data_IF_881562025379
#
_entry.id   IF_881562025379
#
_cell.length_a   1.000
_cell.length_b   1.000
_cell.length_c   1.000
_cell.angle_alpha   90.00
_cell.angle_beta   90.00
_cell.angle_gamma   90.00
#
_symmetry.space_group_name_H-M   'P 1'
#
loop_
_entity.id
_entity.type
_entity.pdbx_description
1 polymer ?
#
# COMPACT_ATOMS: atom_id res chain seq x y z
N UNK A 1 8.35 8.81 -13.59
CA UNK A 1 7.82 7.17 -13.46
C UNK A 1 6.89 6.83 -12.67
N UNK A 2 6.91 7.11 -11.08
CA UNK A 2 6.70 6.28 -10.14
C UNK A 2 7.08 7.50 -8.88
N UNK A 3 5.90 7.65 -7.57
CA UNK A 3 6.38 8.09 -6.44
C UNK A 3 6.27 7.09 -5.55
N UNK A 4 6.79 7.74 -4.39
CA UNK A 4 6.50 7.29 -2.95
C UNK A 4 6.16 8.20 -1.90
N UNK A 5 5.11 7.79 -0.91
CA UNK A 5 4.43 8.86 -0.12
C UNK A 5 5.53 9.35 0.55
N UNK A 6 5.15 10.52 1.23
CA UNK A 6 6.39 11.35 2.23
C UNK A 6 6.56 10.31 3.39
N UNK A 7 5.82 9.67 4.16
CA UNK A 7 5.91 9.30 5.67
C UNK A 7 6.40 7.36 5.06
N UNK A 8 6.76 7.11 4.24
CA UNK A 8 7.00 5.87 3.35
C UNK A 8 8.48 5.97 3.23
N UNK A 9 9.21 4.74 3.24
CA UNK A 9 10.82 4.75 3.15
C UNK A 9 11.05 3.72 1.67
N UNK A 10 12.13 3.53 0.92
CA UNK A 10 12.27 2.30 0.11
C UNK A 10 12.92 3.33 -0.86
N UNK A 11 12.59 2.12 -2.38
CA UNK A 11 13.26 2.23 -3.42
C UNK A 11 12.26 3.20 -4.28
N UNK A 12 13.04 4.05 -4.97
CA UNK A 12 12.87 5.12 -5.93
C UNK A 12 13.32 5.03 -7.11
N UNK A 13 12.74 4.74 -8.61
CA UNK A 13 13.94 4.38 -9.92
C UNK A 13 13.31 5.96 -10.39
N UNK A 14 14.91 6.39 -10.85
CA UNK A 14 14.68 7.40 -11.56
C UNK A 14 15.31 7.51 -13.28
N UNK A 15 14.86 7.78 -14.62
CA UNK A 15 15.61 7.41 -15.21
C UNK A 15 16.28 9.18 -15.58
N UNK A 16 17.42 8.44 -15.77
CA UNK A 16 19.35 9.23 -15.87
C UNK A 16 19.05 9.96 -17.44
N UNK A 17 17.95 8.84 -18.40
CA UNK A 17 18.70 9.29 -19.99
C UNK A 17 16.77 9.28 -20.15
N UNK A 18 16.47 9.78 -21.42
CA UNK A 18 15.53 9.69 -22.26
C UNK A 18 15.09 8.10 -22.40
N UNK A 19 15.92 7.88 -23.17
CA UNK A 19 16.04 5.79 -23.29
C UNK A 19 15.38 5.46 -22.17
N UNK A 20 16.21 5.42 -20.88
CA UNK A 20 16.07 4.44 -19.59
C UNK A 20 14.54 5.49 -18.97
N UNK A 21 14.20 6.54 -19.06
CA UNK A 21 12.87 6.50 -18.60
C UNK A 21 11.55 6.46 -19.25
N UNK A 22 11.84 6.22 -20.83
CA UNK A 22 11.08 5.62 -21.49
C UNK A 22 10.60 3.95 -21.62
N UNK A 23 11.77 3.16 -21.41
CA UNK A 23 11.72 2.18 -21.03
C UNK A 23 11.39 1.66 -19.43
N UNK A 24 12.10 2.14 -18.45
CA UNK A 24 10.98 2.00 -17.50
C UNK A 24 9.34 2.48 -17.66
N UNK A 25 9.12 3.59 -18.10
CA UNK A 25 7.85 3.68 -18.05
C UNK A 25 6.97 2.67 -18.93
N UNK A 26 7.29 2.22 -19.59
CA UNK A 26 6.99 0.99 -20.80
C UNK A 26 6.81 -0.31 -19.92
N UNK A 27 8.00 -0.35 -19.19
CA UNK A 27 7.69 -1.52 -18.03
C UNK A 27 6.62 -1.49 -16.87
N UNK A 28 6.42 -0.26 -16.25
CA UNK A 28 5.41 -0.08 -15.57
C UNK A 28 3.87 0.01 -16.37
N UNK A 29 3.77 0.20 -17.15
CA UNK A 29 2.40 0.48 -17.76
C UNK A 29 2.07 -1.05 -18.36
N UNK A 30 2.98 -1.88 -18.61
CA UNK A 30 2.94 -3.19 -18.92
C UNK A 30 2.93 -4.60 -17.86
N UNK A 31 3.01 -3.38 -16.62
CA UNK A 31 3.08 -4.40 -15.29
C UNK A 31 4.15 -5.29 -14.93
N UNK A 32 4.89 -5.05 -16.36
CA UNK A 32 7.01 -5.91 -16.21
C UNK A 32 7.03 -5.45 -14.56
N UNK A 33 7.33 -4.31 -14.15
CA UNK A 33 7.80 -3.57 -13.09
C UNK A 33 6.67 -3.95 -11.78
N UNK A 34 7.40 -5.15 -10.60
CA UNK A 34 6.90 -5.38 -9.85
C UNK A 34 7.38 -4.59 -8.37
N UNK A 35 6.41 -3.89 -7.27
CA UNK A 35 6.65 -3.25 -6.63
C UNK A 35 6.21 -3.65 -5.10
N UNK A 36 7.24 -4.25 -4.62
CA UNK A 36 6.95 -4.71 -3.10
C UNK A 36 7.55 -3.88 -1.73
N UNK A 37 6.84 -4.12 -1.01
CA UNK A 37 6.84 -3.30 0.51
C UNK A 37 6.83 -4.48 1.29
N UNK A 38 7.08 -3.96 2.52
CA UNK A 38 7.10 -4.27 4.03
C UNK A 38 6.27 -2.90 4.69
N UNK A 39 5.33 -3.92 5.40
CA UNK A 39 4.12 -2.79 6.39
C UNK A 39 4.19 -3.08 7.54
N UNK A 40 4.07 -2.06 8.41
CA UNK A 40 4.04 -2.58 9.86
C UNK A 40 2.21 -2.19 9.62
N UNK A 41 1.12 -3.01 10.30
CA UNK A 41 -0.12 -2.73 10.41
C UNK A 41 -0.67 -3.09 11.98
N UNK A 42 -1.25 -2.16 12.48
CA UNK A 42 -2.45 -2.74 13.51
C UNK A 42 -3.26 -3.92 13.32
N UNK A 43 -3.47 -4.39 14.59
CA UNK A 43 -4.29 -5.69 14.92
C UNK A 43 -3.44 -6.59 14.20
N UNK A 44 -4.01 -7.86 14.18
CA UNK A 44 -3.68 -9.47 14.02
C UNK A 44 -4.48 -10.05 12.67
N UNK A 45 -3.60 -9.98 11.75
CA UNK A 45 -4.31 -9.52 10.60
C UNK A 45 -4.06 -11.22 9.96
N UNK A 46 -5.58 -11.35 9.51
CA UNK A 46 -5.66 -13.23 9.71
C UNK A 46 -4.73 -13.77 8.41
N UNK A 47 -4.15 -15.27 8.23
CA UNK A 47 -3.31 -15.20 6.89
C UNK A 47 -4.12 -15.77 5.60
N UNK A 48 -5.45 -15.97 6.07
CA UNK A 48 -6.39 -15.51 4.63
C UNK A 48 -7.08 -14.40 4.07
N UNK A 49 -6.48 -13.26 4.83
CA UNK A 49 -6.36 -12.37 4.21
C UNK A 49 -5.20 -12.05 3.10
N UNK A 50 -5.50 -12.12 2.14
CA UNK A 50 -4.28 -12.16 0.89
C UNK A 50 -4.31 -11.23 -0.01
N UNK A 51 -5.69 -10.87 -0.13
CA UNK A 51 -6.14 -9.45 -1.21
C UNK A 51 -6.90 -8.74 -0.70
N UNK A 52 -6.83 -7.50 -1.39
CA UNK A 52 -7.97 -6.37 -1.36
C UNK A 52 -8.08 -5.71 -2.91
N UNK A 53 -9.06 -5.63 -3.27
CA UNK A 53 -9.50 -5.17 -4.62
C UNK A 53 -10.23 -4.70 -4.93
N UNK A 54 -10.08 -3.73 -4.06
CA UNK A 54 -10.96 -2.37 -3.64
C UNK A 54 -10.79 -0.85 -4.98
N UNK A 55 -12.00 0.46 -4.77
CA UNK A 55 -11.46 1.51 -5.41
C UNK A 55 -11.23 2.27 -4.92
N UNK A 56 -9.98 2.96 -5.33
CA UNK A 56 -9.48 3.68 -3.98
C UNK A 56 -9.87 5.27 -5.28
N UNK A 57 -10.53 6.15 -4.29
CA UNK A 57 -10.97 7.09 -4.51
C UNK A 57 -10.27 8.47 -5.42
N UNK A 58 -11.04 9.38 -6.08
CA UNK A 58 -10.17 10.24 -6.85
C UNK A 58 -10.46 11.61 -5.37
N UNK A 59 -9.59 11.54 -4.50
CA UNK A 59 -10.04 12.49 -3.88
C UNK A 59 -9.68 14.00 -4.61
N UNK A 60 -10.48 15.23 -4.79
CA UNK A 60 -10.49 16.22 -5.48
C UNK A 60 -9.40 17.40 -4.96
N UNK A 61 -9.77 17.43 -3.58
CA UNK A 61 -8.85 18.07 -2.62
C UNK A 61 -7.37 17.65 -1.86
N UNK A 62 -6.49 17.47 -2.42
CA UNK A 62 -5.59 16.49 -1.52
C UNK A 62 -5.10 16.43 0.23
N UNK A 63 -5.97 17.74 0.44
CA UNK A 63 -6.04 17.71 1.58
C UNK A 63 -6.76 16.83 2.71
N UNK A 64 -7.93 15.87 1.49
CA UNK A 64 -8.87 14.79 2.45
C UNK A 64 -8.12 13.57 2.17
N UNK A 65 -8.99 12.97 3.37
CA UNK A 65 -8.38 12.01 3.48
C UNK A 65 -9.12 10.69 2.53
N UNK A 66 -7.99 9.99 1.52
CA UNK A 66 -8.34 9.24 0.51
C UNK A 66 -9.34 7.97 1.24
N UNK A 67 -9.94 6.99 0.72
CA UNK A 67 -10.88 6.31 0.83
C UNK A 67 -11.20 5.36 0.31
N UNK A 68 -12.00 3.98 0.53
CA UNK A 68 -12.37 2.91 -0.70
C UNK A 68 -13.83 3.93 -1.14
N UNK A 69 -14.63 3.83 -2.51
CA UNK A 69 -15.66 4.48 -2.93
C UNK A 69 -15.99 3.84 -4.19
N UNK A 70 -17.15 3.90 -4.76
CA UNK A 70 -17.67 2.97 -5.87
C UNK A 70 -17.14 3.94 -7.07
N UNK A 71 -16.96 5.24 -7.08
CA UNK A 71 -16.30 6.49 -7.72
C UNK A 71 -15.15 6.10 -8.60
N UNK A 72 -14.48 5.45 -7.22
CA UNK A 72 -12.98 5.60 -7.31
C UNK A 72 -12.28 4.84 -8.40
N UNK A 73 -11.00 5.04 -8.32
CA UNK A 73 -10.26 3.74 -9.89
C UNK A 73 -10.11 2.75 -9.16
N UNK A 74 -10.33 1.48 -10.01
CA UNK A 74 -9.64 0.06 -10.15
C UNK A 74 -8.02 0.00 -9.22
N UNK A 75 -8.26 -0.67 -8.07
CA UNK A 75 -6.76 -0.85 -7.43
C UNK A 75 -6.84 -2.29 -6.53
N UNK A 76 -5.42 -2.61 -6.71
CA UNK A 76 -5.66 -4.27 -6.23
C UNK A 76 -4.04 -4.71 -5.80
N UNK A 77 -3.82 -4.71 -4.53
CA UNK A 77 -3.16 -4.77 -3.12
C UNK A 77 -3.14 -6.45 -3.41
N UNK A 78 -2.13 -6.82 -3.22
CA UNK A 78 -1.46 -8.43 -3.05
C UNK A 78 -1.14 -8.88 -1.49
N UNK A 79 -1.20 -9.02 -0.40
CA UNK A 79 -0.68 -9.28 0.59
C UNK A 79 -0.35 -10.50 1.71
N UNK A 80 1.06 -10.89 1.98
CA UNK A 80 0.99 -11.96 2.60
C UNK A 80 1.58 -11.80 4.12
N UNK A 81 0.90 -12.71 5.29
CA UNK A 81 1.63 -12.27 6.71
C UNK A 81 3.03 -12.78 6.82
N UNK A 82 3.62 -11.54 7.41
CA UNK A 82 5.05 -12.18 7.18
C UNK A 82 5.09 -12.45 8.76
N UNK A 83 4.49 -11.79 9.80
CA UNK A 83 4.92 -12.02 11.51
C UNK A 83 3.44 -11.40 12.07
N UNK A 84 3.36 -12.08 13.05
CA UNK A 84 2.79 -10.95 14.40
C UNK A 84 4.14 -10.17 14.84
N UNK A 85 3.29 -9.21 15.23
CA UNK A 85 4.46 -8.11 15.95
C UNK A 85 3.45 -7.82 17.67
N UNK A 86 3.89 -8.82 18.54
CA UNK A 86 3.00 -8.48 19.53
C UNK A 86 3.65 -7.87 21.49
N UNK A 87 3.58 -6.84 21.60
CA UNK A 87 4.21 -6.38 23.26
C UNK A 87 3.13 -6.13 24.41
N UNK A 88 3.60 -7.65 25.09
CA UNK A 88 2.79 -7.78 26.18
C UNK A 88 1.21 -8.35 25.65
N UNK A 89 0.62 -9.14 26.47
CA UNK A 89 -0.41 -9.92 26.89
C UNK A 89 -1.64 -9.05 26.55
N UNK A 90 -1.72 -7.93 27.10
CA UNK A 90 -3.22 -7.59 27.07
C UNK A 90 -3.89 -5.81 26.85
N UNK A 91 -2.90 -5.65 25.98
CA UNK A 91 -3.65 -4.11 25.20
C UNK A 91 -3.53 -4.25 23.99
N UNK A 92 -4.62 -4.15 23.10
CA UNK A 92 -5.15 -4.02 21.98
C UNK A 92 -3.81 -3.00 21.16
N UNK A 93 -3.65 -1.89 21.36
CA UNK A 93 -3.09 -0.71 20.99
C UNK A 93 -1.26 -1.80 20.44
N UNK A 94 -0.82 -2.43 21.01
CA UNK A 94 0.24 -3.44 21.00
C UNK A 94 0.54 -4.74 19.56
N UNK A 95 -1.01 -5.09 19.27
CA UNK A 95 -1.02 -6.03 18.12
C UNK A 95 -1.04 -5.63 17.02
N UNK A 96 0.36 -5.94 16.32
CA UNK A 96 0.86 -5.32 14.89
C UNK A 96 0.74 -6.84 14.16
N UNK A 97 1.14 -6.29 12.87
CA UNK A 97 1.27 -7.60 11.97
C UNK A 97 2.66 -6.98 10.78
N UNK A 98 3.27 -7.70 10.44
CA UNK A 98 4.02 -7.48 9.21
C UNK A 98 3.98 -8.31 7.72
N UNK A 99 3.52 -7.18 7.27
CA UNK A 99 2.82 -8.04 5.66
C UNK A 99 3.76 -7.30 4.36
N UNK A 100 3.86 -8.28 4.20
CA UNK A 100 4.88 -8.65 2.59
C UNK A 100 3.66 -7.51 1.48
N UNK A 101 3.88 -6.80 1.47
CA UNK A 101 2.67 -6.72 0.03
C UNK A 101 3.52 -6.18 -1.60
N UNK A 102 2.41 -6.74 -2.34
CA UNK A 102 2.35 -6.58 -3.51
C UNK A 102 1.61 -5.33 -4.41
N UNK A 103 2.31 -4.30 -4.88
CA UNK A 103 0.72 -3.69 -5.66
C UNK A 103 0.75 -3.80 -6.99
N UNK A 104 -0.31 -4.17 -8.23
CA UNK A 104 -0.25 -3.94 -9.21
C UNK A 104 -0.81 -3.62 -10.11
N UNK A 105 -1.63 -2.26 -8.82
CA UNK A 105 -1.81 -0.53 -9.47
C UNK A 105 -1.25 0.41 -8.66
N UNK A 106 -0.88 1.65 -8.85
CA UNK A 106 -0.02 2.47 -7.86
C UNK A 106 -0.86 3.81 -7.60
N UNK A 107 -2.26 3.70 -7.08
CA UNK A 107 -2.93 5.29 -6.77
C UNK A 107 -2.55 5.37 -5.60
N UNK A 108 -2.58 7.23 -5.19
CA UNK A 108 -2.10 7.79 -4.44
C UNK A 108 -2.50 6.79 -3.39
N UNK A 109 -1.61 7.07 -1.75
CA UNK A 109 -1.84 6.05 -0.99
C UNK A 109 -2.75 4.69 -1.10
N UNK A 110 -2.80 4.54 -1.83
CA UNK A 110 -3.38 2.77 -2.06
C UNK A 110 -3.15 1.74 -0.96
N UNK A 111 -1.87 1.16 -0.75
CA UNK A 111 -1.59 0.60 0.36
C UNK A 111 -2.23 0.50 1.87
N UNK A 112 -2.03 2.30 2.48
CA UNK A 112 -2.81 3.11 3.43
C UNK A 112 -4.35 2.44 3.56
N UNK A 113 -4.94 3.22 1.90
CA UNK A 113 -6.00 3.14 2.19
C UNK A 113 -7.24 1.78 2.77
N UNK A 114 -6.37 0.59 1.62
CA UNK A 114 -6.37 -0.58 1.37
C UNK A 114 -6.40 -1.43 3.13
N UNK A 115 -5.44 -1.02 3.36
CA UNK A 115 -5.37 -1.95 4.64
C UNK A 115 -6.05 -1.26 5.82
N UNK A 116 -6.80 -0.17 5.62
CA UNK A 116 -7.24 0.61 6.67
C UNK A 116 -9.21 -0.16 6.53
N UNK A 117 -9.45 0.09 5.08
CA UNK A 117 -10.41 -0.68 4.64
C UNK A 117 -10.84 -2.16 5.25
N UNK A 118 -9.71 -2.87 5.52
CA UNK A 118 -9.72 -4.39 5.60
C UNK A 118 -9.40 -4.11 7.51
N UNK A 119 -9.22 -3.12 8.16
CA UNK A 119 -9.54 -3.28 9.24
C UNK A 119 -8.25 -3.26 10.06
N UNK A 120 -7.09 -3.20 9.40
CA UNK A 120 -5.40 -3.17 10.14
C UNK A 120 -5.04 -1.84 8.92
N UNK A 121 -5.43 -0.66 9.30
CA UNK A 121 -4.73 0.59 9.19
C UNK A 121 -3.15 0.72 9.60
N UNK A 122 -2.12 1.12 8.78
CA UNK A 122 -0.68 1.35 8.63
C UNK A 122 -0.58 1.67 10.04
N UNK A 123 0.44 1.74 10.64
CA UNK A 123 1.35 2.41 12.33
C UNK A 123 1.19 3.50 11.84
N UNK A 124 1.48 4.31 10.76
CA UNK A 124 2.11 5.73 10.77
C UNK A 124 0.23 6.16 9.99
N UNK A 125 -0.90 5.63 10.07
CA UNK A 125 -2.14 6.14 9.73
C UNK A 125 -2.34 6.02 11.53
N UNK A 126 -3.31 7.15 11.81
CA UNK A 126 -4.26 7.56 12.87
C UNK A 126 -4.82 6.44 12.58
N UNK A 127 -5.30 5.63 14.04
CA UNK A 127 -6.20 4.74 14.32
C UNK A 127 -7.59 4.93 13.93
#
# INVERSE_FOLDING_TARGET
>A
LHRLDIPSSGLVLCGTTFEGYYSLRLQLDTKRLRREYFVLCHGLAAAELTKVAAKVDVAPDPSQRRSVNDSGKPSQTQLRLAAHACEGAEADRYRMSIAAIRIFTGRRHQIRVHLRHVGHPTVTDAR
#
